data_IF_719409032991
#
_entry.id   IF_719409032991
#
_cell.length_a   1.000
_cell.length_b   1.000
_cell.length_c   1.000
_cell.angle_alpha   90.00
_cell.angle_beta   90.00
_cell.angle_gamma   90.00
#
_symmetry.space_group_name_H-M   'P 1'
#
loop_
_entity.id
_entity.type
_entity.pdbx_description
1 polymer ?
#
# COMPACT_ATOMS: atom_id res chain seq x y z
N UNK A 1 34.85 15.32 7.69
CA UNK A 1 34.07 15.19 7.80
C UNK A 1 33.06 14.60 6.63
N UNK A 2 33.34 14.98 4.88
CA UNK A 2 32.71 14.35 4.08
C UNK A 2 33.21 12.87 4.00
N UNK A 3 34.59 12.84 4.67
CA UNK A 3 35.44 11.12 4.36
C UNK A 3 34.40 10.25 5.04
N UNK A 4 33.64 10.48 6.20
CA UNK A 4 33.09 9.46 7.27
C UNK A 4 32.15 9.77 6.40
N UNK A 5 30.98 10.35 5.82
CA UNK A 5 29.75 10.30 5.39
C UNK A 5 29.77 9.26 4.05
N UNK A 6 30.97 8.88 3.46
CA UNK A 6 31.38 8.30 2.36
C UNK A 6 31.68 6.87 2.97
N UNK A 7 31.85 6.89 4.06
CA UNK A 7 32.88 5.58 4.44
C UNK A 7 30.61 4.74 4.80
N UNK A 8 30.27 5.71 5.67
CA UNK A 8 28.62 5.07 6.40
C UNK A 8 28.28 5.30 5.26
N UNK A 9 27.70 5.56 4.11
CA UNK A 9 26.96 5.34 2.78
C UNK A 9 28.00 4.06 2.21
N UNK A 10 28.96 3.63 2.03
CA UNK A 10 29.18 2.36 2.10
C UNK A 10 28.90 1.19 2.56
N UNK A 11 28.96 1.15 4.30
CA UNK A 11 28.50 0.69 5.26
C UNK A 11 27.22 -0.16 5.14
N UNK A 12 26.43 0.88 5.14
CA UNK A 12 24.90 1.20 4.73
C UNK A 12 24.28 0.19 3.66
N UNK A 13 25.24 0.48 2.29
CA UNK A 13 25.02 -0.12 1.20
C UNK A 13 25.23 -1.77 1.28
N UNK A 14 26.96 -1.74 2.00
CA UNK A 14 26.91 -2.90 2.38
C UNK A 14 25.76 -3.98 2.77
N UNK A 15 25.18 -3.61 4.17
CA UNK A 15 24.13 -3.93 5.18
C UNK A 15 23.05 -4.10 4.44
N UNK A 16 22.91 -3.02 3.75
CA UNK A 16 21.57 -3.27 2.49
C UNK A 16 21.38 -4.46 1.80
N UNK A 17 22.67 -4.87 1.18
CA UNK A 17 22.42 -5.56 0.31
C UNK A 17 22.49 -7.18 0.99
N UNK A 18 22.66 -7.42 2.20
CA UNK A 18 22.25 -8.72 3.48
C UNK A 18 21.29 -8.76 3.37
N UNK A 19 20.15 -7.90 3.20
CA UNK A 19 18.85 -8.03 3.61
C UNK A 19 18.03 -9.04 2.27
N UNK A 20 17.09 -9.86 2.63
CA UNK A 20 16.36 -10.55 1.65
C UNK A 20 15.36 -9.69 1.47
N UNK A 21 15.63 -9.21 0.17
CA UNK A 21 14.69 -8.18 -0.43
C UNK A 21 13.93 -9.25 -1.42
N UNK A 22 11.89 -8.86 -1.64
CA UNK A 22 11.12 -10.41 -2.06
C UNK A 22 11.76 -10.15 -3.75
N UNK A 23 11.48 -11.69 -4.07
CA UNK A 23 11.32 -11.50 -5.33
C UNK A 23 10.67 -10.93 -6.16
N UNK A 24 10.78 -10.55 -7.55
CA UNK A 24 9.66 -9.90 -8.40
C UNK A 24 8.48 -10.44 -8.26
N UNK A 25 8.54 -11.78 -8.17
CA UNK A 25 6.98 -12.66 -8.05
C UNK A 25 5.93 -12.61 -6.89
N UNK A 26 6.93 -12.10 -5.46
CA UNK A 26 6.17 -12.16 -3.99
C UNK A 26 6.12 -10.32 -4.40
N UNK A 27 6.82 -9.96 -4.77
CA UNK A 27 6.31 -8.43 -5.22
C UNK A 27 4.95 -8.16 -5.74
N UNK A 28 5.37 -8.77 -7.04
CA UNK A 28 4.01 -8.73 -7.70
C UNK A 28 2.67 -9.63 -7.28
N UNK A 29 3.03 -10.46 -6.60
CA UNK A 29 2.34 -11.28 -5.70
C UNK A 29 1.06 -10.49 -4.84
N UNK A 30 2.01 -9.76 -4.03
CA UNK A 30 1.23 -8.67 -2.23
C UNK A 30 0.91 -7.49 -3.17
N UNK A 31 1.13 -7.46 -4.05
CA UNK A 31 0.50 -5.93 -4.63
C UNK A 31 -0.87 -6.35 -5.02
N UNK A 32 -0.92 -7.38 -6.15
CA UNK A 32 -2.12 -7.87 -6.54
C UNK A 32 -3.36 -8.29 -5.12
N UNK A 33 -2.91 -8.74 -4.02
CA UNK A 33 -3.86 -8.87 -3.22
C UNK A 33 -4.37 -8.08 -2.53
N UNK A 34 -3.46 -6.48 -2.34
CA UNK A 34 -3.73 -5.54 -2.31
C UNK A 34 -4.59 -4.81 -2.84
N UNK A 35 -4.62 -4.82 -4.19
CA UNK A 35 -5.51 -4.33 -5.38
C UNK A 35 -6.59 -4.71 -5.34
N UNK A 36 -6.68 -6.14 -5.37
CA UNK A 36 -8.20 -7.14 -5.22
C UNK A 36 -8.90 -6.66 -3.86
N UNK A 37 -8.18 -6.32 -2.93
CA UNK A 37 -9.03 -6.01 -1.18
C UNK A 37 -9.34 -4.50 -0.98
N UNK A 38 -8.49 -3.40 -1.96
CA UNK A 38 -9.05 -2.12 -2.24
C UNK A 38 -10.33 -2.32 -3.09
N UNK A 39 -10.36 -2.54 -4.24
CA UNK A 39 -11.33 -2.91 -5.38
C UNK A 39 -12.60 -3.69 -4.29
N UNK A 40 -12.09 -4.49 -3.65
CA UNK A 40 -13.76 -5.18 -2.73
C UNK A 40 -14.11 -4.31 -1.91
N UNK A 41 -13.24 -4.00 -1.03
CA UNK A 41 -14.02 -2.41 0.09
C UNK A 41 -14.36 -1.46 -0.46
N UNK A 42 -13.51 -0.64 -1.58
CA UNK A 42 -14.46 0.25 -2.21
C UNK A 42 -15.63 0.10 -3.04
N UNK A 43 -15.58 -1.27 -3.55
CA UNK A 43 -17.40 -1.06 -3.78
C UNK A 43 -18.28 -1.73 -3.40
N UNK A 44 -18.09 -1.99 -2.20
CA UNK A 44 -18.85 -1.93 -0.95
C UNK A 44 -18.91 -1.40 -0.04
N UNK A 45 -18.30 0.03 -0.06
CA UNK A 45 -18.56 1.26 0.69
C UNK A 45 -18.84 2.11 -0.34
N UNK A 46 -18.95 2.06 -1.75
CA UNK A 46 -19.60 3.02 -2.82
C UNK A 46 -21.30 2.17 -2.98
N UNK A 47 -21.47 1.07 -2.40
CA UNK A 47 -23.14 0.25 -2.57
C UNK A 47 -23.54 0.94 -1.43
N UNK A 48 -22.87 0.81 -0.23
CA UNK A 48 -23.25 1.49 1.02
C UNK A 48 -23.83 2.98 1.21
N UNK A 49 -22.66 3.90 0.97
CA UNK A 49 -22.80 5.43 0.67
C UNK A 49 -23.96 5.79 0.00
N UNK A 50 -24.58 4.84 -1.12
CA UNK A 50 -25.38 5.69 -2.44
C UNK A 50 -26.49 4.79 -1.71
N UNK A 51 -26.90 3.71 -0.75
CA UNK A 51 -27.88 3.37 -0.23
C UNK A 51 -28.32 4.16 1.04
N UNK A 52 -27.43 4.64 2.01
CA UNK A 52 -27.61 5.46 3.19
C UNK A 52 -27.89 6.83 2.31
N UNK A 53 -27.32 7.39 1.43
CA UNK A 53 -27.60 8.62 0.67
C UNK A 53 -29.27 8.55 0.14
N UNK A 54 -29.72 7.58 -0.47
CA UNK A 54 -31.31 7.11 -1.11
C UNK A 54 -32.15 7.14 0.42
N UNK A 55 -31.88 6.63 1.40
CA UNK A 55 -32.56 6.53 2.52
C UNK A 55 -32.77 7.68 3.33
N UNK A 56 -31.51 8.19 3.62
CA UNK A 56 -31.59 9.75 3.70
C UNK A 56 -32.25 11.17 3.09
N UNK A 57 -32.23 11.17 1.93
CA UNK A 57 -32.73 11.39 1.06
C UNK A 57 -34.34 11.55 0.87
N UNK A 58 -34.79 10.38 1.27
CA UNK A 58 -36.30 9.86 1.61
C UNK A 58 -36.93 10.31 2.68
N UNK A 59 -36.26 10.19 3.41
CA UNK A 59 -36.52 10.80 5.06
C UNK A 59 -36.68 12.15 5.48
N UNK A 60 -35.80 12.95 4.68
CA UNK A 60 -35.42 14.62 4.82
C UNK A 60 -36.42 14.93 4.22
N UNK A 61 -36.97 14.31 2.89
CA UNK A 61 -37.85 14.90 2.21
C UNK A 61 -39.77 14.57 2.45
#
# INVERSE_FOLDING_TARGET
MFERIKVFFREVKVEAKKVNYPSKDELIGSTWVVITTVVVISVFLGVVDISLAKIIRLLVR
#
